data_IF_692572182336
#
_entry.id   IF_692572182336
#
_cell.length_a   1.000
_cell.length_b   1.000
_cell.length_c   1.000
_cell.angle_alpha   90.00
_cell.angle_beta   90.00
_cell.angle_gamma   90.00
#
_symmetry.space_group_name_H-M   'P 1'
#
loop_
_entity.id
_entity.type
_entity.pdbx_description
1 polymer ?
#
# COMPACT_ATOMS: atom_id res chain seq x y z
N UNK A 1 -4.46 28.27 5.40
CA UNK A 1 -4.49 27.43 7.05
C UNK A 1 -3.72 26.21 6.24
N UNK A 2 -2.21 26.29 6.69
CA UNK A 2 -1.18 24.90 6.45
C UNK A 2 -1.58 24.16 7.40
N UNK A 3 -1.06 22.92 7.01
CA UNK A 3 -0.99 22.02 7.94
C UNK A 3 0.49 22.34 8.87
N UNK A 4 -0.33 22.57 10.25
CA UNK A 4 0.92 23.02 10.87
C UNK A 4 1.78 21.73 11.97
N UNK A 5 2.98 21.76 11.16
CA UNK A 5 3.80 20.36 11.69
C UNK A 5 3.71 19.17 11.91
N UNK A 6 4.15 18.18 12.22
CA UNK A 6 3.89 16.91 11.95
C UNK A 6 2.57 16.43 12.92
N UNK A 7 1.81 15.55 12.52
CA UNK A 7 0.91 15.45 13.42
C UNK A 7 1.31 14.43 14.51
N UNK A 8 2.44 13.61 14.31
CA UNK A 8 3.36 13.12 15.12
C UNK A 8 4.69 13.06 14.69
N UNK A 9 5.90 13.59 15.47
CA UNK A 9 7.00 13.88 15.87
C UNK A 9 7.91 13.01 16.63
N UNK A 10 8.21 11.94 16.12
CA UNK A 10 9.38 11.29 17.29
C UNK A 10 11.01 12.08 16.54
N UNK A 11 10.97 12.50 17.21
CA UNK A 11 12.44 13.40 17.66
C UNK A 11 13.44 12.21 18.23
N UNK A 12 14.38 11.84 17.28
CA UNK A 12 15.19 11.01 17.97
C UNK A 12 16.33 11.55 18.35
N UNK A 13 16.82 12.14 19.74
CA UNK A 13 17.88 12.38 19.37
C UNK A 13 18.33 11.75 21.39
N UNK A 14 17.05 10.92 21.43
CA UNK A 14 17.38 9.88 22.62
C UNK A 14 17.77 8.37 21.88
N UNK A 15 19.05 7.77 22.28
CA UNK A 15 18.97 6.38 22.31
C UNK A 15 19.00 5.18 23.09
N UNK A 16 18.29 4.07 22.60
CA UNK A 16 18.19 3.18 23.46
C UNK A 16 16.63 2.66 23.39
N UNK A 17 16.62 2.12 24.65
CA UNK A 17 15.05 1.53 25.05
C UNK A 17 14.04 2.29 25.32
N UNK A 18 13.93 3.51 25.39
CA UNK A 18 13.02 4.57 25.49
C UNK A 18 12.59 5.21 24.07
N UNK A 19 13.37 5.10 22.94
CA UNK A 19 13.27 5.55 21.55
C UNK A 19 12.53 4.15 21.12
N UNK A 20 13.07 2.97 21.35
CA UNK A 20 12.25 1.75 20.95
C UNK A 20 11.08 1.60 21.52
N UNK A 21 10.46 1.99 23.00
CA UNK A 21 9.30 2.05 22.99
C UNK A 21 8.36 2.79 22.63
N UNK A 22 8.57 3.99 22.72
CA UNK A 22 7.75 5.21 21.74
C UNK A 22 7.79 4.68 19.71
N UNK A 23 8.97 3.68 19.59
CA UNK A 23 8.75 3.63 18.28
C UNK A 23 7.64 2.95 17.91
N UNK A 24 7.98 1.40 18.96
CA UNK A 24 7.00 0.19 18.92
C UNK A 24 5.31 1.16 19.19
N UNK A 25 4.99 1.96 19.86
CA UNK A 25 3.92 2.52 20.28
C UNK A 25 3.60 3.19 18.82
N UNK A 26 4.15 4.28 18.60
CA UNK A 26 3.59 4.73 17.33
C UNK A 26 3.49 3.70 15.55
N UNK A 27 3.81 2.93 15.79
CA UNK A 27 3.58 2.07 14.58
C UNK A 27 2.85 0.84 14.93
N UNK A 28 2.32 0.41 15.93
CA UNK A 28 2.05 -0.63 16.82
C UNK A 28 0.20 -1.05 15.72
N UNK A 29 -0.36 -0.01 15.10
CA UNK A 29 -1.51 -0.45 14.53
C UNK A 29 -1.20 -0.95 13.09
N UNK A 30 0.46 -1.11 12.72
CA UNK A 30 0.98 -0.94 11.13
C UNK A 30 1.66 -2.63 11.49
N UNK A 31 2.63 -2.43 12.16
CA UNK A 31 3.54 -3.48 12.92
C UNK A 31 3.98 -3.75 14.20
N UNK A 32 4.43 -4.80 14.33
CA UNK A 32 5.00 -5.68 15.31
C UNK A 32 6.57 -5.31 15.01
N UNK A 33 7.01 -4.86 16.13
CA UNK A 33 8.58 -4.19 15.72
C UNK A 33 9.96 -5.26 16.15
N UNK A 34 10.90 -6.30 15.77
CA UNK A 34 11.65 -6.40 15.90
C UNK A 34 12.97 -5.48 15.71
N UNK A 35 13.67 -5.81 17.16
CA UNK A 35 14.96 -5.57 17.00
C UNK A 35 15.86 -6.18 17.67
N UNK A 36 17.05 -6.54 17.25
CA UNK A 36 18.29 -7.49 17.67
C UNK A 36 18.54 -7.04 19.52
N UNK A 37 19.08 -7.88 19.99
CA UNK A 37 19.60 -7.08 21.67
C UNK A 37 20.92 -6.58 21.39
N UNK A 38 21.85 -6.81 20.58
CA UNK A 38 22.92 -5.78 20.54
C UNK A 38 22.68 -4.66 19.96
N UNK A 39 21.81 -4.55 19.24
CA UNK A 39 21.49 -3.39 18.64
C UNK A 39 20.68 -2.43 19.25
N UNK A 40 20.03 -2.50 20.44
CA UNK A 40 18.83 -2.07 20.92
C UNK A 40 19.64 -0.75 21.76
N UNK A 41 21.04 -0.72 22.46
CA UNK A 41 21.98 0.65 23.05
C UNK A 41 21.54 1.21 21.58
N UNK A 42 22.09 1.33 20.87
CA UNK A 42 22.23 2.11 19.51
C UNK A 42 21.11 2.70 18.59
N UNK A 43 20.27 2.21 19.12
CA UNK A 43 18.83 2.17 17.75
C UNK A 43 18.44 3.74 17.97
N UNK A 44 18.46 3.91 16.74
CA UNK A 44 17.58 5.39 16.26
C UNK A 44 16.31 5.34 15.56
N UNK A 45 15.56 6.28 15.68
CA UNK A 45 14.62 6.26 15.10
C UNK A 45 13.73 7.92 15.28
N UNK A 46 13.49 8.20 13.97
CA UNK A 46 13.21 9.02 13.37
C UNK A 46 11.97 9.11 13.04
N UNK A 47 10.51 9.61 12.84
CA UNK A 47 9.20 9.42 11.67
C UNK A 47 8.97 10.91 12.24
N UNK A 48 8.34 11.72 11.13
CA UNK A 48 7.41 12.80 11.17
C UNK A 48 6.18 12.13 10.11
N UNK A 49 5.15 12.49 11.18
CA UNK A 49 3.62 11.83 9.77
C UNK A 49 2.37 13.00 9.42
N UNK A 50 2.61 13.44 8.76
CA UNK A 50 1.55 14.23 8.50
C UNK A 50 0.36 13.53 8.01
N UNK A 51 -1.27 14.25 7.96
CA UNK A 51 -2.52 13.85 7.61
C UNK A 51 -2.71 13.94 6.46
N UNK A 52 -3.16 14.08 5.27
CA UNK A 52 -3.68 14.17 4.15
C UNK A 52 -5.01 13.69 3.89
N UNK A 53 -5.87 14.05 4.57
CA UNK A 53 -6.98 14.11 5.06
C UNK A 53 -7.28 12.52 5.54
N UNK A 54 -8.14 11.97 4.96
CA UNK A 54 -7.96 10.41 5.66
C UNK A 54 -6.98 9.55 5.42
N UNK A 55 -5.67 10.09 4.84
CA UNK A 55 -4.79 8.99 4.42
C UNK A 55 -3.58 9.88 5.68
N UNK A 56 -2.60 9.06 5.60
CA UNK A 56 -1.19 9.50 6.02
C UNK A 56 0.19 9.48 5.61
N UNK A 57 1.30 10.25 5.62
CA UNK A 57 2.23 10.32 5.10
C UNK A 57 2.92 10.03 6.47
N UNK A 58 4.14 9.30 6.28
CA UNK A 58 5.44 9.34 7.21
C UNK A 58 6.23 9.35 6.44
N UNK A 59 7.37 10.19 6.60
CA UNK A 59 8.75 10.34 6.92
C UNK A 59 9.88 9.71 7.71
N UNK A 60 10.11 8.60 7.16
CA UNK A 60 10.93 7.88 8.19
C UNK A 60 12.38 7.59 8.03
N UNK A 61 12.92 7.86 9.41
CA UNK A 61 14.56 7.24 9.61
C UNK A 61 14.93 6.39 10.43
N UNK A 62 15.20 4.85 10.64
CA UNK A 62 15.58 4.17 11.70
C UNK A 62 16.55 3.29 11.29
N UNK A 63 17.30 2.51 12.37
CA UNK A 63 18.09 2.33 12.16
C UNK A 63 17.59 0.43 11.84
N UNK A 64 18.83 -0.59 11.46
CA UNK A 64 18.23 -2.29 11.45
C UNK A 64 17.20 -2.52 12.07
N UNK A 65 16.06 -3.39 11.67
CA UNK A 65 14.70 -3.82 12.40
C UNK A 65 14.11 -4.55 10.94
N UNK A 66 13.12 -5.53 12.16
CA UNK A 66 12.37 -6.07 11.30
C UNK A 66 10.41 -5.60 12.01
N UNK A 67 9.72 -5.04 10.72
CA UNK A 67 8.76 -5.29 10.98
C UNK A 67 7.95 -6.42 10.54
N UNK A 68 7.31 -6.93 11.36
CA UNK A 68 6.10 -8.00 10.95
C UNK A 68 4.61 -6.98 11.22
N UNK A 69 3.64 -8.04 10.28
CA UNK A 69 2.52 -7.88 10.29
C UNK A 69 1.62 -9.14 10.13
N UNK A 70 1.52 -9.92 11.29
CA UNK A 70 1.59 -11.05 11.51
C UNK A 70 -0.18 -11.30 11.19
N UNK A 71 -0.86 -12.63 10.48
CA UNK A 71 -1.91 -12.43 10.75
C UNK A 71 -3.37 -12.31 11.80
N UNK A 72 -2.52 -12.34 12.99
CA UNK A 72 -3.11 -11.94 14.37
C UNK A 72 -3.33 -10.78 14.51
N UNK A 73 -1.91 -9.64 14.25
CA UNK A 73 -2.30 -8.03 14.07
C UNK A 73 -3.58 -7.79 12.98
N UNK A 74 -3.24 -8.45 11.98
CA UNK A 74 -4.08 -8.26 10.59
C UNK A 74 -5.47 -8.23 11.37
N UNK A 75 -5.89 -9.07 11.96
CA UNK A 75 -7.37 -10.14 12.25
C UNK A 75 -7.78 -8.57 13.99
N UNK A 76 -6.64 -8.50 14.57
CA UNK A 76 -6.94 -7.78 15.46
C UNK A 76 -7.09 -6.32 15.40
N UNK A 77 -6.46 -5.65 14.22
CA UNK A 77 -6.51 -4.02 13.78
C UNK A 77 -7.64 -4.16 13.18
N UNK A 78 -7.41 -4.53 12.45
CA UNK A 78 -8.85 -4.57 11.35
C UNK A 78 -8.25 -3.52 9.89
N UNK A 79 -7.32 -3.22 9.64
CA UNK A 79 -6.46 -1.99 9.06
C UNK A 79 -6.81 -2.48 7.65
N UNK A 80 -7.93 -1.71 6.54
CA UNK A 80 -7.95 -1.93 5.70
C UNK A 80 -7.63 -1.24 4.96
N UNK A 81 -6.37 -0.26 4.85
CA UNK A 81 -5.40 0.05 4.26
C UNK A 81 -4.59 -0.48 2.89
N UNK A 82 -3.80 0.53 2.52
CA UNK A 82 -2.67 0.38 1.46
C UNK A 82 -1.62 1.07 1.74
N UNK A 83 -0.60 0.44 1.84
CA UNK A 83 0.59 1.29 1.72
C UNK A 83 1.76 0.90 0.54
N UNK A 84 2.04 3.01 0.45
CA UNK A 84 3.02 2.55 -0.61
C UNK A 84 4.35 3.04 -0.01
N UNK A 85 5.37 2.38 0.14
CA UNK A 85 7.05 2.29 0.73
C UNK A 85 7.85 2.75 -0.13
N UNK A 86 8.25 4.14 -0.85
CA UNK A 86 9.44 4.47 -1.38
C UNK A 86 11.03 4.06 -0.48
N UNK A 87 11.47 3.26 -0.82
CA UNK A 87 13.02 3.44 0.16
C UNK A 87 13.87 4.80 -0.56
N UNK A 88 14.46 5.24 0.17
CA UNK A 88 15.32 6.62 -0.13
C UNK A 88 16.67 6.05 -0.01
N UNK A 89 16.97 5.42 1.16
CA UNK A 89 18.11 5.18 1.60
C UNK A 89 17.75 3.32 2.53
N UNK A 90 19.35 2.25 1.84
CA UNK A 90 19.47 1.53 2.94
C UNK A 90 18.65 0.52 1.75
N UNK A 91 18.39 -0.97 2.52
CA UNK A 91 17.73 -1.95 1.63
C UNK A 91 16.69 -2.71 2.69
N UNK A 92 15.85 -3.13 2.31
CA UNK A 92 15.07 -4.06 2.58
C UNK A 92 14.55 -5.75 2.11
N UNK A 93 14.09 -6.35 2.43
CA UNK A 93 13.56 -7.57 2.00
C UNK A 93 12.29 -7.81 2.40
N UNK A 94 11.19 -7.34 1.79
CA UNK A 94 9.74 -7.83 1.83
C UNK A 94 9.49 -9.55 2.09
N UNK A 95 8.96 -10.13 2.78
CA UNK A 95 8.31 -11.57 2.58
C UNK A 95 6.90 -11.90 3.09
N UNK A 96 6.46 -12.21 1.79
CA UNK A 96 4.60 -12.25 1.75
C UNK A 96 4.46 -13.49 0.80
N UNK A 97 3.48 -14.13 1.36
CA UNK A 97 3.14 -15.08 0.43
C UNK A 97 3.76 -16.14 0.14
N UNK A 98 4.98 -16.22 0.71
CA UNK A 98 6.05 -17.44 0.65
C UNK A 98 7.03 -16.89 -0.14
N UNK A 99 6.92 -15.58 -0.89
CA UNK A 99 7.72 -15.07 -1.77
C UNK A 99 8.76 -13.86 -1.27
N UNK A 100 9.86 -14.12 -1.23
CA UNK A 100 10.79 -13.05 -1.07
C UNK A 100 11.46 -11.81 -1.81
N UNK A 101 11.28 -10.61 -1.83
CA UNK A 101 10.79 -9.22 -2.87
C UNK A 101 11.98 -8.47 -2.25
N UNK A 102 13.26 -8.39 -2.98
CA UNK A 102 14.39 -7.29 -2.51
C UNK A 102 13.77 -5.94 -2.76
N UNK A 103 14.19 -4.87 -2.19
CA UNK A 103 13.98 -3.29 -2.34
C UNK A 103 15.07 -2.79 -2.07
N UNK A 104 15.82 -1.46 -2.89
CA UNK A 104 16.88 -0.62 -2.22
C UNK A 104 16.49 0.95 -2.91
N UNK A 105 17.33 2.03 -2.60
CA UNK A 105 16.99 2.92 -2.66
C UNK A 105 16.50 3.18 -4.20
N UNK A 106 15.11 4.57 -4.13
CA UNK A 106 14.27 4.44 -5.11
C UNK A 106 13.20 3.29 -5.66
N UNK A 107 13.44 2.20 -5.11
CA UNK A 107 12.03 1.38 -5.75
C UNK A 107 10.63 1.50 -4.62
N UNK A 108 9.66 1.35 -4.81
CA UNK A 108 8.54 1.51 -3.91
C UNK A 108 7.82 -0.16 -4.06
N UNK A 109 7.58 -0.13 -3.05
CA UNK A 109 6.51 -1.17 -2.05
C UNK A 109 5.46 -0.84 -2.32
N UNK A 110 4.42 -2.02 -2.93
CA UNK A 110 3.21 -2.13 -2.47
C UNK A 110 2.75 -3.18 -1.66
N UNK A 111 1.95 -2.42 -0.22
CA UNK A 111 2.06 -3.15 0.93
C UNK A 111 0.54 -2.86 1.07
N UNK A 112 -0.30 -4.29 1.00
CA UNK A 112 -1.67 -4.75 1.36
C UNK A 112 -1.83 -4.69 2.57
N UNK A 113 -2.78 -3.69 3.60
CA UNK A 113 -2.77 -4.23 5.02
C UNK A 113 -3.63 -4.67 5.48
N UNK A 114 -4.21 -5.25 4.90
CA UNK A 114 -5.53 -6.67 4.92
C UNK A 114 -4.66 -7.94 4.91
N UNK A 115 -3.11 -7.89 4.46
CA UNK A 115 -2.54 -9.09 4.38
C UNK A 115 -1.18 -8.78 5.38
N UNK A 116 -0.74 -10.27 5.90
CA UNK A 116 0.40 -10.61 6.47
C UNK A 116 1.98 -10.28 5.42
N UNK A 117 2.56 -9.95 5.89
CA UNK A 117 3.94 -9.49 5.70
C UNK A 117 4.65 -9.71 6.78
N UNK A 118 6.22 -9.61 6.40
CA UNK A 118 7.36 -9.02 7.29
C UNK A 118 8.49 -8.18 5.97
N UNK A 119 8.60 -7.54 6.71
CA UNK A 119 9.68 -6.43 5.90
C UNK A 119 11.29 -6.86 6.84
N UNK A 120 12.27 -6.52 6.41
CA UNK A 120 13.89 -6.45 7.19
C UNK A 120 14.40 -5.48 6.22
N UNK A 121 14.63 -4.39 7.43
CA UNK A 121 15.53 -3.33 6.78
C UNK A 121 16.85 -3.11 7.30
N UNK A 122 17.74 -2.63 6.90
CA UNK A 122 19.08 -2.40 7.25
C UNK A 122 18.46 -1.05 7.79
N UNK A 123 19.31 0.00 8.50
CA UNK A 123 19.66 1.17 8.62
C UNK A 123 19.08 1.91 7.41
N UNK A 124 17.77 3.02 7.67
CA UNK A 124 16.89 3.31 6.33
C UNK A 124 16.56 4.52 6.46
N UNK A 125 15.89 5.36 5.17
CA UNK A 125 15.19 6.18 5.07
C UNK A 125 13.82 6.03 4.12
N UNK A 126 12.80 6.49 4.62
CA UNK A 126 11.71 5.86 3.74
C UNK A 126 10.82 6.93 3.41
N UNK A 127 10.22 6.85 2.59
CA UNK A 127 8.74 7.70 2.59
C UNK A 127 7.64 6.56 2.76
N UNK A 128 6.72 6.97 3.17
CA UNK A 128 5.19 5.87 3.14
C UNK A 128 4.05 6.20 3.26
N UNK A 129 3.44 6.13 2.03
CA UNK A 129 1.72 6.58 2.28
C UNK A 129 0.88 5.90 2.53
N UNK A 130 0.17 5.89 3.47
CA UNK A 130 -1.10 5.11 3.57
C UNK A 130 -2.63 5.50 3.37
N UNK A 131 -2.94 4.60 2.60
CA UNK A 131 -4.45 4.71 1.99
C UNK A 131 -5.41 4.44 2.38
N UNK A 132 -6.27 4.65 2.80
CA UNK A 132 -7.68 4.05 3.23
C UNK A 132 -8.16 3.59 1.56
N UNK A 133 -8.26 1.82 1.64
CA UNK A 133 -8.65 1.12 0.14
C UNK A 133 -9.84 2.14 -0.11
N UNK A 134 -11.05 2.49 0.40
CA UNK A 134 -11.56 3.31 -0.13
C UNK A 134 -12.17 4.41 -1.13
N UNK A 135 -10.80 5.23 -0.92
CA UNK A 135 -10.15 6.23 -1.55
C UNK A 135 -9.60 6.02 -3.00
N UNK A 136 -9.30 4.32 -2.98
CA UNK A 136 -8.83 4.00 -4.43
C UNK A 136 -10.16 4.23 -5.48
N UNK A 137 -9.36 4.28 -7.08
CA UNK A 137 -10.50 3.79 -7.65
C UNK A 137 -10.91 2.26 -7.68
N UNK A 138 -12.08 2.45 -8.30
CA UNK A 138 -12.76 1.00 -8.22
C UNK A 138 -12.74 -0.27 -6.88
N UNK A 139 -12.76 0.78 -5.66
CA UNK A 139 -12.57 0.07 -4.50
C UNK A 139 -11.03 -0.56 -3.90
N UNK A 140 -10.03 -0.15 -5.29
CA UNK A 140 -8.41 -0.74 -5.22
C UNK A 140 -8.55 -2.09 -5.86
N UNK A 141 -9.33 -2.51 -6.58
CA UNK A 141 -8.84 -3.46 -7.33
C UNK A 141 -7.80 -4.06 -8.20
N UNK A 142 -6.64 -5.07 -8.10
CA UNK A 142 -5.48 -5.29 -8.12
C UNK A 142 -4.84 -5.05 -7.00
N UNK A 143 -5.07 -4.31 -6.13
CA UNK A 143 -4.03 -3.81 -5.00
C UNK A 143 -3.41 -5.45 -4.30
N UNK A 144 -4.42 -5.95 -3.95
CA UNK A 144 -4.59 -7.11 -3.02
C UNK A 144 -3.71 -8.01 -3.97
N UNK A 145 -3.83 -8.37 -4.89
CA UNK A 145 -2.71 -8.99 -6.05
C UNK A 145 -1.52 -8.47 -6.52
N UNK A 146 -1.25 -7.58 -5.82
CA UNK A 146 -0.07 -6.48 -6.05
C UNK A 146 0.51 -6.27 -4.63
N UNK A 147 0.17 -6.79 -3.53
CA UNK A 147 0.98 -7.05 -2.43
C UNK A 147 2.06 -7.68 -2.17
N UNK A 148 3.11 -6.83 -2.00
CA UNK A 148 4.39 -7.20 -1.21
C UNK A 148 5.60 -7.05 -3.26
N UNK A 149 4.90 -7.02 -3.81
CA UNK A 149 5.35 -5.89 -5.04
C UNK A 149 6.15 -5.16 -4.94
N UNK A 150 7.28 -5.18 -5.58
CA UNK A 150 8.03 -4.15 -5.92
C UNK A 150 8.06 -3.21 -7.15
N UNK A 151 7.97 -2.10 -7.05
CA UNK A 151 8.24 -1.32 -8.50
C UNK A 151 9.34 -0.73 -8.89
N UNK A 152 10.26 -1.14 -9.62
CA UNK A 152 11.97 -0.77 -9.79
C UNK A 152 11.72 0.74 -9.90
N UNK A 153 12.87 1.48 -9.12
CA UNK A 153 12.70 2.94 -9.47
C UNK A 153 13.50 2.90 -10.83
N UNK A 154 14.38 2.31 -11.36
CA UNK A 154 15.58 1.77 -12.95
C UNK A 154 14.41 2.27 -13.94
N UNK A 155 12.71 1.64 -13.68
CA UNK A 155 11.86 1.45 -14.49
C UNK A 155 11.69 3.50 -15.09
N UNK A 156 10.80 3.59 -16.05
CA UNK A 156 10.22 5.04 -16.26
C UNK A 156 8.86 5.34 -15.33
N UNK A 157 8.47 3.86 -14.95
CA UNK A 157 7.30 4.21 -14.44
C UNK A 157 7.49 3.78 -13.28
N UNK A 158 8.17 3.37 -12.24
CA UNK A 158 9.04 3.11 -10.90
C UNK A 158 9.50 4.46 -10.87
N UNK A 159 10.12 4.77 -12.20
CA UNK A 159 11.25 6.50 -10.97
C UNK A 159 9.53 7.12 -11.43
N UNK A 160 8.64 7.70 -11.97
CA UNK A 160 7.69 8.42 -11.77
C UNK A 160 7.03 7.84 -10.14
N UNK A 161 6.76 6.89 -10.09
CA UNK A 161 5.84 7.01 -8.96
C UNK A 161 6.72 7.69 -7.43
N UNK A 162 7.86 6.79 -7.73
CA UNK A 162 8.92 7.74 -6.98
C UNK A 162 9.32 9.10 -6.78
N UNK A 163 9.05 9.50 -7.87
CA UNK A 163 9.43 10.90 -7.63
C UNK A 163 8.15 11.58 -7.67
N UNK A 164 6.84 11.33 -7.99
CA UNK A 164 5.73 11.27 -7.19
C UNK A 164 6.03 11.30 -6.11
N UNK A 165 6.03 10.48 -5.11
CA UNK A 165 6.52 10.33 -3.67
C UNK A 165 7.54 11.34 -2.82
N UNK A 166 8.24 11.51 -3.67
CA UNK A 166 9.80 12.27 -3.13
C UNK A 166 8.98 13.86 -3.24
N UNK A 167 8.39 13.99 -4.09
CA UNK A 167 7.05 15.43 -4.51
C UNK A 167 6.62 15.77 -3.29
N UNK A 168 5.58 14.60 -2.64
CA UNK A 168 4.71 14.66 -1.84
C UNK A 168 5.38 15.03 -0.50
N UNK A 169 6.10 14.11 -0.06
CA UNK A 169 7.26 14.25 1.32
C UNK A 169 7.61 15.42 1.27
N UNK A 170 8.35 16.08 0.11
CA UNK A 170 8.79 17.55 0.05
C UNK A 170 8.07 18.55 0.36
N UNK A 171 6.60 18.42 -0.06
CA UNK A 171 5.60 19.61 0.29
C UNK A 171 4.57 19.24 1.00
N UNK A 172 4.22 17.80 1.46
CA UNK A 172 3.19 17.53 2.78
C UNK A 172 3.51 19.14 3.66
N UNK A 173 4.28 19.88 4.12
CA UNK A 173 4.39 20.45 5.69
C UNK A 173 3.94 21.54 5.07
N UNK A 174 3.70 22.25 3.48
CA UNK A 174 2.95 23.33 3.41
C UNK A 174 2.04 22.80 2.62
N UNK A 175 1.15 22.39 2.24
CA UNK A 175 -0.45 21.99 1.89
C UNK A 175 -1.19 22.29 3.17
N UNK A 176 -2.35 22.97 2.54
CA UNK A 176 -3.69 23.30 2.71
C UNK A 176 -4.52 21.45 3.36
N UNK A 177 -5.62 21.57 3.83
CA UNK A 177 -5.92 20.53 4.07
C UNK A 177 -6.79 20.20 2.87
N UNK A 178 -7.00 21.19 2.21
CA UNK A 178 -7.77 21.22 0.91
C UNK A 178 -6.61 20.13 -0.03
N UNK A 179 -5.50 20.85 -0.01
CA UNK A 179 -4.30 20.26 -1.09
C UNK A 179 -4.11 19.20 -0.85
N UNK A 180 -3.82 18.49 0.54
CA UNK A 180 -3.54 17.25 0.77
C UNK A 180 -5.00 16.35 0.46
N UNK A 181 -5.76 16.37 0.71
CA UNK A 181 -7.06 16.03 -0.05
C UNK A 181 -6.74 15.09 -1.23
N UNK A 182 -6.73 16.70 -1.77
CA UNK A 182 -6.45 16.66 -3.30
C UNK A 182 -5.42 15.13 -3.97
N UNK A 183 -4.13 15.80 -2.87
CA UNK A 183 -2.74 14.80 -3.22
C UNK A 183 -3.22 13.52 -2.43
N UNK A 184 -4.10 13.23 -1.64
CA UNK A 184 -4.07 11.86 -1.44
C UNK A 184 -4.91 10.78 -2.20
N UNK A 185 -5.74 11.95 -3.05
CA UNK A 185 -7.09 11.32 -4.10
C UNK A 185 -5.75 10.77 -5.06
N UNK A 186 -5.69 11.89 -5.87
CA UNK A 186 -4.00 11.78 -6.63
C UNK A 186 -2.86 10.63 -6.94
N UNK A 187 -3.08 10.62 -5.52
CA UNK A 187 -2.09 9.28 -5.44
C UNK A 187 -2.49 8.42 -4.99
N UNK A 188 -3.38 8.20 -4.78
CA UNK A 188 -4.44 6.30 -4.94
C UNK A 188 -4.67 6.13 -6.61
N UNK A 189 -4.88 7.18 -7.58
CA UNK A 189 -5.25 6.98 -8.79
C UNK A 189 -3.73 6.39 -9.27
N UNK A 190 -2.41 7.21 -8.88
CA UNK A 190 -1.36 6.82 -9.38
C UNK A 190 -0.99 5.32 -9.09
N UNK A 191 -1.35 4.52 -7.67
CA UNK A 191 -1.30 3.85 -7.27
C UNK A 191 -1.98 2.39 -7.23
N UNK A 192 -3.18 3.07 -8.36
CA UNK A 192 -3.97 1.78 -8.86
C UNK A 192 -3.71 1.50 -10.30
N UNK A 193 -2.75 2.65 -10.71
CA UNK A 193 -2.66 2.16 -12.22
C UNK A 193 -1.23 1.48 -11.50
N UNK A 194 -0.30 1.84 -10.64
CA UNK A 194 0.97 1.07 -10.07
C UNK A 194 0.95 -0.70 -9.77
N UNK A 195 -0.24 -0.47 -9.25
CA UNK A 195 -0.75 -2.01 -8.53
C UNK A 195 -0.99 -2.98 -10.17
N UNK A 196 -1.56 -2.40 -11.10
CA UNK A 196 -2.26 -3.11 -12.33
C UNK A 196 -1.39 -3.03 -13.35
N UNK A 197 0.45 -2.18 -13.03
CA UNK A 197 1.11 -2.14 -14.07
C UNK A 197 1.94 -3.30 -13.20
N UNK A 198 2.11 -3.40 -12.25
CA UNK A 198 3.15 -4.60 -11.24
C UNK A 198 2.33 -6.26 -11.57
N UNK A 199 1.05 -6.12 -11.42
CA UNK A 199 0.56 -7.65 -12.02
C UNK A 199 0.50 -8.03 -13.26
N UNK A 200 0.97 -7.42 -14.09
CA UNK A 200 1.00 -7.47 -15.78
C UNK A 200 -0.49 -7.39 -16.39
N UNK A 201 -0.98 -6.17 -15.59
CA UNK A 201 -2.48 -6.23 -16.39
C UNK A 201 -2.63 -4.90 -17.56
N UNK A 202 -1.26 -4.31 -17.48
CA UNK A 202 -1.11 -3.05 -18.25
C UNK A 202 -1.73 -3.15 -19.97
N UNK A 203 -2.52 -2.96 -20.44
CA UNK A 203 -2.90 -2.79 -21.94
C UNK A 203 -4.54 -3.81 -21.83
N UNK A 204 -5.03 -4.26 -20.56
CA UNK A 204 -6.26 -4.90 -20.45
C UNK A 204 -7.24 -3.82 -20.29
N UNK A 205 -8.27 -3.40 -20.90
CA UNK A 205 -9.43 -2.61 -20.87
C UNK A 205 -10.42 -2.79 -19.26
N UNK A 206 -10.56 -1.98 -18.41
CA UNK A 206 -11.16 -2.04 -17.21
C UNK A 206 -13.02 -2.60 -18.11
N UNK A 207 -13.19 -3.93 -17.43
CA UNK A 207 -14.51 -4.34 -17.84
C UNK A 207 -15.11 -2.67 -17.54
N UNK A 208 -16.27 -1.91 -18.59
CA UNK A 208 -17.12 -1.24 -18.56
C UNK A 208 -17.96 -1.45 -17.14
N UNK A 209 -18.52 -0.49 -16.53
CA UNK A 209 -19.83 -0.50 -15.05
C UNK A 209 -20.91 -0.93 -16.63
N UNK A 210 -21.22 -0.85 -17.75
CA UNK A 210 -22.53 -1.77 -17.71
C UNK A 210 -22.36 -2.79 -18.32
N UNK A 211 -21.04 -3.64 -18.64
CA UNK A 211 -20.68 -4.46 -18.54
C UNK A 211 -20.99 -5.64 -17.70
N UNK A 212 -20.69 -5.26 -16.49
CA UNK A 212 -20.75 -5.70 -14.75
C UNK A 212 -22.22 -5.89 -14.75
N UNK A 213 -23.26 -4.84 -14.91
CA UNK A 213 -24.68 -4.54 -15.09
C UNK A 213 -25.34 -5.59 -15.64
N UNK A 214 -25.15 -5.74 -16.68
CA UNK A 214 -25.57 -6.77 -17.77
C UNK A 214 -25.06 -8.06 -17.46
N UNK A 215 -24.04 -8.43 -16.85
CA UNK A 215 -23.97 -9.62 -16.59
C UNK A 215 -24.03 -10.18 -15.02
N UNK A 216 -24.93 -9.53 -14.43
CA UNK A 216 -25.47 -9.33 -13.24
C UNK A 216 -26.82 -9.66 -13.90
N UNK A 217 -27.58 -8.84 -14.41
CA UNK A 217 -28.58 -8.67 -14.47
C UNK A 217 -28.86 -10.58 -15.51
N UNK A 218 -27.74 -10.96 -16.18
CA UNK A 218 -28.08 -12.30 -17.02
C UNK A 218 -27.89 -13.44 -16.15
N UNK A 219 -26.95 -13.38 -15.03
CA UNK A 219 -26.91 -14.32 -13.64
C UNK A 219 -28.51 -14.08 -13.37
N UNK A 220 -28.97 -12.87 -12.77
CA UNK A 220 -30.29 -12.85 -11.98
C UNK A 220 -31.51 -13.76 -12.98
N UNK A 221 -31.30 -13.07 -13.94
CA UNK A 221 -32.54 -13.79 -15.58
C UNK A 221 -32.39 -15.03 -15.68
N UNK A 222 -31.54 -15.52 -15.43
CA UNK A 222 -30.82 -17.19 -15.63
C UNK A 222 -30.02 -18.02 -14.64
N UNK A 223 -30.33 -17.58 -13.36
CA UNK A 223 -29.82 -18.71 -11.92
C UNK A 223 -30.77 -20.20 -12.10
N UNK A 224 -31.58 -20.07 -12.92
CA UNK A 224 -32.42 -21.72 -12.55
C UNK A 224 -32.04 -21.93 -14.10
N UNK A 225 -31.20 -22.14 -14.58
CA UNK A 225 -30.60 -22.51 -15.99
C UNK A 225 -30.00 -23.42 -15.66
N UNK A 226 -29.45 -25.00 -16.01
CA UNK A 226 -28.63 -25.41 -16.38
C UNK A 226 -27.35 -24.94 -17.14
N UNK A 227 -27.16 -24.21 -18.38
CA UNK A 227 -26.39 -23.50 -18.91
C UNK A 227 -25.96 -22.03 -18.76
N UNK A 228 -26.32 -21.83 -17.65
CA UNK A 228 -25.75 -20.47 -16.65
C UNK A 228 -24.59 -20.86 -15.84
N UNK A 229 -23.23 -21.08 -17.22
CA UNK A 229 -21.56 -21.09 -16.72
C UNK A 229 -20.65 -20.30 -17.09
N UNK A 230 -19.47 -20.18 -16.07
CA UNK A 230 -18.77 -19.43 -16.57
C UNK A 230 -17.95 -19.02 -18.01
N UNK A 231 -17.85 -20.29 -18.66
CA UNK A 231 -17.87 -20.04 -19.74
C UNK A 231 -19.06 -19.61 -20.72
N UNK A 232 -20.45 -19.63 -20.54
CA UNK A 232 -21.31 -19.06 -21.05
C UNK A 232 -21.37 -17.45 -20.96
N UNK A 233 -21.17 -17.05 -20.17
CA UNK A 233 -21.46 -15.55 -19.57
C UNK A 233 -19.85 -15.46 -20.07
N UNK A 234 -18.88 -15.76 -20.27
CA UNK A 234 -17.44 -15.03 -20.61
C UNK A 234 -17.55 -14.90 -21.79
N UNK A 235 -17.90 -16.18 -23.13
CA UNK A 235 -18.19 -15.80 -24.37
C UNK A 235 -19.40 -14.56 -25.01
N UNK A 236 -20.51 -14.49 -24.00
CA UNK A 236 -21.93 -14.04 -24.13
C UNK A 236 -21.22 -12.31 -23.98
N UNK A 237 -20.73 -12.33 -23.58
CA UNK A 237 -20.07 -10.87 -22.95
C UNK A 237 -18.78 -10.65 -23.25
N UNK A 238 -17.95 -10.96 -24.21
CA UNK A 238 -16.47 -10.88 -24.75
C UNK A 238 -15.28 -11.01 -23.15
N UNK A 239 -15.37 -11.13 -21.83
CA UNK A 239 -15.01 -11.11 -20.91
C UNK A 239 -14.34 -12.56 -20.60
N UNK A 240 -13.13 -12.23 -20.63
CA UNK A 240 -12.02 -13.53 -19.81
C UNK A 240 -12.47 -13.90 -18.29
N UNK A 241 -12.31 -15.12 -18.00
CA UNK A 241 -12.46 -15.90 -16.96
C UNK A 241 -12.21 -14.92 -15.69
N UNK A 242 -10.86 -14.17 -15.90
CA UNK A 242 -10.05 -14.03 -14.34
C UNK A 242 -10.83 -12.20 -14.34
N UNK A 243 -11.18 -11.98 -15.83
CA UNK A 243 -12.14 -10.63 -15.69
C UNK A 243 -13.33 -10.35 -14.99
N UNK A 244 -14.03 -11.75 -15.43
CA UNK A 244 -15.31 -12.06 -14.88
C UNK A 244 -15.25 -12.10 -13.51
N UNK A 245 -14.73 -12.94 -12.98
CA UNK A 245 -14.26 -12.99 -11.40
C UNK A 245 -13.89 -11.84 -10.77
N UNK A 246 -13.22 -10.95 -11.31
CA UNK A 246 -12.84 -9.83 -10.53
C UNK A 246 -14.44 -8.70 -10.70
N UNK A 247 -15.19 -8.55 -11.51
CA UNK A 247 -16.69 -8.08 -11.41
C UNK A 247 -16.83 -8.25 -10.18
N UNK A 248 -16.89 -9.34 -9.41
CA UNK A 248 -17.78 -9.73 -8.26
C UNK A 248 -16.99 -10.41 -7.05
N UNK A 249 -15.58 -10.13 -7.18
CA UNK A 249 -14.55 -10.15 -6.10
C UNK A 249 -14.43 -9.22 -5.18
N UNK A 250 -15.53 -8.19 -5.11
CA UNK A 250 -15.88 -6.71 -3.97
C UNK A 250 -17.24 -7.81 -3.31
N UNK A 251 -17.53 -8.76 -3.75
CA UNK A 251 -19.08 -8.92 -2.98
C UNK A 251 -18.89 -10.60 -2.67
N UNK A 252 -17.79 -10.64 -2.35
CA UNK A 252 -17.70 -12.29 -1.53
C UNK A 252 -17.04 -11.99 -0.31
#
# INVERSE_FOLDING_TARGET
>A
MTLRGPNLCLEGSTFGPRTISAWREAVAPFWDVEIRKEDTPDFRGQSEVYHLGNAIIGLTAASELRNERSRGLVARMGVDHVAAQLRIDGRATIRSAGHETPMGPGDVALLDLAQPLSLDSTDYRAITVIIPRGLFPEGGAGLAEAHGTVLPGATAFGALVSDHLRSLGANVPHFSPAEARVAAQATAVLLSAAARTAIGEVGRPPVPAPVFLAVRSAIDAEIASADLTVEHLCRRFGVSRSALYRLFAPMG
#
